data_IF_716912226623
#
_entry.id   IF_716912226623
#
_cell.length_a   1.000
_cell.length_b   1.000
_cell.length_c   1.000
_cell.angle_alpha   90.00
_cell.angle_beta   90.00
_cell.angle_gamma   90.00
#
_symmetry.space_group_name_H-M   'P 1'
#
loop_
_entity.id
_entity.type
_entity.pdbx_description
1 polymer ?
#
# COMPACT_ATOMS: atom_id res chain seq x y z
N UNK A 1 -25.15 -12.41 -10.60
CA UNK A 1 -24.92 -10.62 -10.57
C UNK A 1 -24.40 -9.65 -9.17
N UNK A 2 -24.84 -10.39 -7.71
CA UNK A 2 -24.25 -9.78 -6.61
C UNK A 2 -23.27 -10.23 -6.23
N UNK A 3 -22.56 -11.82 -6.47
CA UNK A 3 -21.17 -12.35 -6.02
C UNK A 3 -20.05 -11.12 -7.30
N UNK A 4 -19.94 -10.68 -8.54
CA UNK A 4 -19.50 -9.80 -9.41
C UNK A 4 -19.23 -8.56 -8.63
N UNK A 5 -19.86 -8.14 -8.64
CA UNK A 5 -19.42 -6.56 -7.12
C UNK A 5 -18.48 -6.97 -6.14
N UNK A 6 -18.53 -8.22 -5.97
CA UNK A 6 -17.62 -8.44 -4.68
C UNK A 6 -16.07 -8.62 -5.11
N UNK A 7 -15.67 -9.02 -6.70
CA UNK A 7 -14.72 -8.70 -6.85
C UNK A 7 -14.11 -7.76 -7.50
N UNK A 8 -14.62 -7.06 -7.55
CA UNK A 8 -13.72 -5.05 -8.27
C UNK A 8 -12.88 -4.89 -7.25
N UNK A 9 -11.71 -5.14 -7.04
CA UNK A 9 -10.69 -4.78 -6.29
C UNK A 9 -10.71 -2.81 -6.73
N UNK A 10 -10.65 -2.04 -5.57
CA UNK A 10 -10.36 -0.78 -5.43
C UNK A 10 -9.01 -0.60 -6.28
N UNK A 11 -9.08 0.37 -7.00
CA UNK A 11 -8.07 0.92 -8.34
C UNK A 11 -7.23 1.98 -8.08
N UNK A 12 -5.63 1.69 -8.39
CA UNK A 12 -5.00 2.83 -8.30
C UNK A 12 -4.95 3.63 -9.36
N UNK A 13 -5.27 2.92 -10.53
CA UNK A 13 -5.14 3.46 -11.65
C UNK A 13 -6.55 3.30 -12.22
N UNK A 14 -7.10 4.81 -13.29
CA UNK A 14 -8.23 4.56 -14.42
C UNK A 14 -9.50 5.06 -13.63
N UNK A 15 -10.44 4.97 -14.56
CA UNK A 15 -11.88 5.34 -14.07
C UNK A 15 -13.06 3.83 -13.40
N UNK A 16 -13.62 4.03 -12.25
CA UNK A 16 -14.32 2.78 -11.81
C UNK A 16 -15.15 2.18 -13.11
N UNK A 17 -14.84 1.32 -13.72
CA UNK A 17 -15.20 0.77 -14.80
C UNK A 17 -15.57 -0.88 -15.28
N UNK A 18 -16.12 -1.26 -15.46
CA UNK A 18 -15.96 -2.85 -15.73
C UNK A 18 -14.64 -2.73 -16.82
N UNK A 19 -14.69 -1.83 -17.51
CA UNK A 19 -13.17 -2.05 -18.48
C UNK A 19 -11.99 -2.08 -18.05
N UNK A 20 -12.16 -1.61 -17.09
CA UNK A 20 -10.55 -1.62 -15.87
C UNK A 20 -10.71 -3.27 -15.43
N UNK A 21 -11.41 -3.88 -14.77
CA UNK A 21 -11.53 -5.13 -14.12
C UNK A 21 -10.04 -5.85 -14.82
N UNK A 22 -9.37 -6.22 -13.66
CA UNK A 22 -8.12 -7.10 -14.04
C UNK A 22 -8.56 -8.88 -13.78
N UNK A 23 -8.33 -9.50 -14.43
CA UNK A 23 -7.26 -9.74 -15.35
C UNK A 23 -7.49 -9.17 -16.69
N UNK A 24 -6.61 -8.07 -17.83
CA UNK A 24 -7.17 -8.25 -18.78
C UNK A 24 -6.89 -9.00 -19.98
N UNK A 25 -7.75 -9.13 -20.81
CA UNK A 25 -7.60 -10.03 -21.78
C UNK A 25 -7.57 -9.39 -23.37
N UNK A 26 -6.56 -9.83 -24.04
CA UNK A 26 -5.94 -9.17 -25.32
C UNK A 26 -6.37 -10.04 -25.71
N UNK A 27 -7.21 -10.34 -27.47
CA UNK A 27 -6.94 -11.41 -28.56
C UNK A 27 -6.59 -10.49 -29.35
N UNK A 28 -5.16 -11.80 -29.91
CA UNK A 28 -4.43 -10.84 -31.35
C UNK A 28 -4.85 -11.89 -32.22
N UNK A 29 -4.46 -11.73 -33.64
CA UNK A 29 -4.38 -12.52 -34.72
C UNK A 29 -4.01 -13.79 -34.29
N UNK A 30 -2.68 -14.01 -33.56
CA UNK A 30 -1.74 -14.98 -33.09
C UNK A 30 -1.68 -15.28 -31.44
N UNK A 31 -2.66 -15.56 -31.05
CA UNK A 31 -2.58 -15.79 -29.48
C UNK A 31 -3.66 -15.07 -28.66
N UNK A 32 -3.68 -15.19 -27.64
CA UNK A 32 -4.45 -14.30 -26.42
C UNK A 32 -3.06 -14.09 -25.63
N UNK A 33 -3.43 -12.56 -24.82
CA UNK A 33 -2.81 -12.39 -23.72
C UNK A 33 -3.83 -12.15 -22.83
N UNK A 34 -3.60 -12.88 -21.50
CA UNK A 34 -4.02 -12.30 -20.12
C UNK A 34 -2.99 -11.67 -19.42
N UNK A 35 -3.17 -10.05 -18.60
CA UNK A 35 -2.57 -9.39 -18.26
C UNK A 35 -3.17 -8.80 -16.75
N UNK A 36 -2.79 -9.08 -15.79
CA UNK A 36 -3.18 -8.55 -14.21
C UNK A 36 -1.42 -7.27 -13.99
N UNK A 37 -1.65 -6.15 -13.05
CA UNK A 37 -0.96 -5.36 -12.67
C UNK A 37 -1.34 -5.36 -11.36
N UNK A 38 -0.47 -4.91 -10.26
CA UNK A 38 -0.29 -4.16 -8.99
C UNK A 38 0.44 -2.96 -8.94
N UNK A 39 0.38 -2.00 -9.16
CA UNK A 39 1.53 -0.73 -9.10
C UNK A 39 0.54 0.76 -9.89
N UNK A 40 1.16 1.46 -10.19
CA UNK A 40 1.02 2.56 -10.93
C UNK A 40 2.31 2.96 -11.94
N UNK A 41 1.97 3.28 -13.09
CA UNK A 41 2.94 3.72 -14.50
C UNK A 41 3.51 5.22 -13.42
N UNK A 42 4.66 6.05 -14.15
CA UNK A 42 4.62 7.29 -13.90
C UNK A 42 4.72 7.75 -15.14
N UNK A 43 4.83 7.45 -16.09
CA UNK A 43 5.06 7.68 -17.35
C UNK A 43 3.80 7.32 -18.38
N UNK A 44 2.85 6.53 -17.84
CA UNK A 44 1.13 6.36 -18.54
C UNK A 44 0.96 7.31 -19.17
N UNK A 45 0.82 8.48 -19.58
CA UNK A 45 -0.14 9.75 -20.00
C UNK A 45 0.93 10.07 -20.77
N UNK A 46 2.24 10.22 -21.39
CA UNK A 46 3.00 10.11 -22.39
C UNK A 46 3.45 9.05 -23.07
N UNK A 47 3.01 8.06 -22.55
CA UNK A 47 3.14 6.52 -23.38
C UNK A 47 1.72 6.32 -24.19
N UNK A 48 0.55 6.24 -23.43
CA UNK A 48 -0.76 6.31 -24.23
C UNK A 48 -0.58 7.48 -25.29
N UNK A 49 -0.29 8.81 -25.00
CA UNK A 49 -0.61 10.13 -26.13
C UNK A 49 0.82 9.19 -27.57
N UNK A 50 1.55 8.69 -27.06
CA UNK A 50 2.38 8.47 -28.18
C UNK A 50 1.84 7.00 -28.73
N UNK A 51 1.32 5.98 -28.07
CA UNK A 51 0.46 4.51 -28.93
C UNK A 51 -0.41 5.26 -29.34
N UNK A 52 -1.56 6.41 -28.98
CA UNK A 52 -3.05 6.55 -29.79
C UNK A 52 -2.26 7.38 -30.91
N UNK A 53 -0.84 8.25 -30.93
CA UNK A 53 -0.93 8.82 -32.09
C UNK A 53 -0.18 8.09 -32.96
N UNK A 54 0.07 6.88 -32.75
CA UNK A 54 0.68 5.88 -33.35
C UNK A 54 -0.09 4.78 -34.24
N UNK A 55 -1.75 5.22 -33.81
CA UNK A 55 -3.01 4.63 -34.29
C UNK A 55 -3.23 3.24 -33.18
N UNK A 56 -2.78 3.33 -31.89
CA UNK A 56 -3.29 2.43 -30.95
C UNK A 56 -4.78 2.30 -30.50
N UNK A 57 -5.11 1.48 -30.49
CA UNK A 57 -6.93 2.26 -29.91
C UNK A 57 -6.91 1.16 -28.64
N UNK A 58 -7.51 2.38 -27.38
CA UNK A 58 -7.49 1.52 -25.74
C UNK A 58 -8.70 1.05 -25.95
N UNK A 59 -8.65 0.32 -24.84
CA UNK A 59 -10.61 -0.67 -24.37
C UNK A 59 -10.73 0.13 -23.16
N UNK A 60 -9.60 0.37 -22.54
CA UNK A 60 -9.91 0.86 -20.93
C UNK A 60 -9.09 2.20 -20.26
N UNK A 61 -8.91 3.06 -19.19
CA UNK A 61 -8.27 3.76 -18.71
C UNK A 61 -7.38 3.43 -18.36
N UNK A 62 -7.08 2.26 -17.79
CA UNK A 62 -6.18 1.58 -16.97
C UNK A 62 -4.83 2.08 -17.55
N UNK A 63 -3.60 1.97 -16.89
CA UNK A 63 -1.84 2.08 -17.20
C UNK A 63 -1.57 1.12 -17.59
N UNK A 64 -1.96 -0.43 -17.03
CA UNK A 64 -1.96 -1.63 -17.78
C UNK A 64 -2.21 -2.43 -18.80
N UNK A 65 -2.92 -1.64 -19.40
CA UNK A 65 -3.29 -2.13 -21.13
C UNK A 65 -2.02 -1.26 -21.80
N UNK A 66 -1.38 -0.07 -21.21
CA UNK A 66 0.03 0.36 -22.16
C UNK A 66 0.98 -0.97 -22.28
N UNK A 67 1.44 -1.76 -21.09
CA UNK A 67 1.90 -2.63 -21.84
C UNK A 67 1.81 -3.83 -22.72
N UNK A 68 0.46 -3.94 -22.71
CA UNK A 68 0.11 -5.31 -24.10
C UNK A 68 0.19 -4.93 -25.45
N UNK A 69 0.12 -3.45 -25.10
CA UNK A 69 0.08 -2.52 -26.53
C UNK A 69 1.58 -2.48 -27.12
N UNK A 70 2.91 -2.12 -26.13
CA UNK A 70 4.33 -2.20 -26.10
C UNK A 70 4.54 -3.64 -26.58
N UNK A 71 4.15 -4.75 -26.29
CA UNK A 71 4.43 -6.06 -26.67
C UNK A 71 4.17 -6.11 -27.73
N UNK A 72 2.73 -5.81 -28.45
CA UNK A 72 2.42 -6.12 -29.43
C UNK A 72 3.17 -5.29 -30.66
N UNK A 73 3.63 -3.88 -30.68
CA UNK A 73 4.27 -3.48 -31.58
C UNK A 73 5.89 -3.86 -31.63
N UNK A 74 6.07 -4.52 -30.42
CA UNK A 74 7.68 -4.78 -30.44
C UNK A 74 8.24 -5.02 -31.69
N UNK A 75 9.12 -4.93 -32.29
CA UNK A 75 9.75 -5.86 -33.31
C UNK A 75 10.47 -7.08 -33.30
N UNK A 76 11.09 -6.91 -31.78
CA UNK A 76 11.45 -8.44 -31.80
C UNK A 76 11.56 -9.61 -31.90
N UNK A 77 12.14 -10.56 -32.67
CA UNK A 77 11.84 -12.06 -33.22
C UNK A 77 11.32 -13.52 -31.95
N UNK A 78 11.83 -12.63 -31.27
CA UNK A 78 11.08 -13.85 -30.07
C UNK A 78 10.00 -13.14 -28.33
N UNK A 79 8.30 -13.60 -28.58
CA UNK A 79 7.98 -12.86 -27.44
C UNK A 79 8.65 -12.73 -26.15
N UNK A 80 9.79 -13.56 -25.33
CA UNK A 80 10.24 -12.34 -24.16
C UNK A 80 11.28 -11.39 -24.43
N UNK A 81 11.43 -11.55 -25.72
CA UNK A 81 12.33 -10.00 -26.37
C UNK A 81 11.47 -9.06 -25.97
N UNK A 82 10.24 -9.15 -27.25
CA UNK A 82 9.25 -8.18 -26.94
C UNK A 82 8.53 -7.78 -25.46
N UNK A 83 8.47 -8.45 -24.77
CA UNK A 83 7.94 -8.40 -22.84
C UNK A 83 9.33 -7.35 -22.56
N UNK A 84 10.47 -7.98 -22.45
CA UNK A 84 11.92 -7.40 -21.83
C UNK A 84 11.72 -5.70 -22.39
N UNK A 85 11.80 -5.44 -23.83
CA UNK A 85 11.77 -4.53 -24.42
C UNK A 85 10.77 -3.70 -23.66
N UNK A 86 9.32 -4.20 -23.83
CA UNK A 86 8.01 -3.22 -23.21
C UNK A 86 8.73 -3.20 -21.96
N UNK A 87 8.87 -3.91 -20.37
CA UNK A 87 9.06 -3.89 -19.47
C UNK A 87 9.85 -2.49 -19.14
N UNK A 88 10.99 -2.35 -19.84
CA UNK A 88 12.13 -1.52 -20.14
C UNK A 88 11.72 -0.10 -20.45
N UNK A 89 10.47 -0.01 -21.28
CA UNK A 89 9.63 1.11 -21.72
C UNK A 89 9.19 2.02 -20.56
N UNK A 90 7.97 0.76 -19.99
CA UNK A 90 7.19 1.75 -18.58
C UNK A 90 7.99 1.94 -17.58
N UNK A 91 7.57 2.93 -16.65
CA UNK A 91 8.38 3.41 -15.59
C UNK A 91 7.47 3.49 -14.70
N UNK A 92 7.48 3.06 -12.99
CA UNK A 92 7.03 3.33 -11.77
C UNK A 92 7.00 1.98 -11.48
N UNK A 93 5.93 1.51 -10.13
CA UNK A 93 5.66 0.73 -9.50
C UNK A 93 5.29 -0.35 -10.06
N UNK A 94 5.44 -1.92 -10.33
CA UNK A 94 4.42 -2.96 -10.78
C UNK A 94 4.79 -3.60 -10.41
N UNK A 95 3.96 -4.77 -10.18
CA UNK A 95 4.50 -6.65 -10.01
C UNK A 95 3.57 -7.22 -11.56
N UNK A 96 3.71 -7.22 -12.18
CA UNK A 96 2.93 -7.83 -13.91
C UNK A 96 2.82 -9.29 -13.30
N UNK A 97 1.63 -9.76 -14.03
CA UNK A 97 1.65 -11.36 -14.51
C UNK A 97 0.79 -11.48 -15.73
N UNK A 98 1.67 -12.09 -16.70
CA UNK A 98 0.99 -12.44 -18.05
C UNK A 98 1.22 -13.66 -17.65
N UNK A 99 -0.05 -13.98 -18.73
CA UNK A 99 -0.45 -15.16 -19.06
C UNK A 99 -0.77 -15.17 -20.97
N UNK A 100 -0.15 -16.41 -21.82
CA UNK A 100 -0.53 -16.91 -22.53
C UNK A 100 0.07 -18.42 -23.31
N UNK A 101 -0.74 -18.65 -23.82
CA UNK A 101 -1.29 -20.26 -24.20
C UNK A 101 -0.79 -21.47 -22.72
N UNK A 102 1.07 -21.20 -23.26
CA UNK A 102 1.49 -22.39 -22.53
C UNK A 102 2.45 -21.72 -21.38
N UNK A 103 2.81 -20.58 -20.96
CA UNK A 103 3.29 -19.66 -20.03
C UNK A 103 2.61 -18.56 -19.10
N UNK A 104 2.78 -18.96 -17.68
CA UNK A 104 2.82 -17.39 -16.73
C UNK A 104 3.93 -17.23 -16.80
N UNK A 105 3.59 -15.66 -17.17
CA UNK A 105 5.43 -14.56 -16.24
C UNK A 105 5.04 -13.57 -15.39
N UNK A 106 5.76 -13.62 -14.45
CA UNK A 106 5.58 -12.39 -13.01
C UNK A 106 6.99 -12.04 -13.82
N UNK A 107 6.75 -10.42 -13.50
CA UNK A 107 7.73 -9.31 -13.70
C UNK A 107 7.47 -8.23 -12.44
N UNK A 108 8.73 -7.96 -12.19
CA UNK A 108 9.02 -7.31 -10.78
C UNK A 108 9.69 -5.60 -11.21
N UNK A 109 9.47 -4.72 -11.04
CA UNK A 109 9.48 -3.12 -11.59
C UNK A 109 11.53 -3.42 -11.05
N UNK A 110 12.32 -2.83 -11.04
CA UNK A 110 13.54 -2.25 -10.75
C UNK A 110 13.72 -1.75 -9.13
N UNK A 111 12.71 -1.31 -8.63
CA UNK A 111 12.62 -0.99 -7.26
C UNK A 111 12.15 -2.32 -6.33
N UNK A 112 11.33 -3.26 -6.71
CA UNK A 112 10.66 -3.94 -6.29
C UNK A 112 9.50 -3.16 -5.74
N UNK A 113 8.74 -2.03 -5.88
CA UNK A 113 8.03 -1.59 -4.84
C UNK A 113 6.85 -2.06 -4.52
N UNK A 114 6.38 -3.35 -5.23
CA UNK A 114 5.34 -4.15 -4.82
C UNK A 114 5.64 -5.53 -4.50
N UNK A 115 5.23 -6.15 -3.81
CA UNK A 115 5.73 -7.91 -3.00
C UNK A 115 5.81 -8.02 -4.31
N UNK A 116 6.43 -9.48 -4.70
CA UNK A 116 5.93 -10.90 -5.42
C UNK A 116 6.63 -11.82 -5.25
N UNK A 117 5.63 -13.02 -4.92
CA UNK A 117 6.35 -14.22 -4.07
C UNK A 117 5.89 -15.37 -4.99
N UNK A 118 6.80 -16.52 -5.35
CA UNK A 118 6.62 -17.56 -6.31
C UNK A 118 6.48 -18.70 -4.80
N UNK A 119 5.66 -19.50 -4.65
CA UNK A 119 5.20 -20.88 -4.41
C UNK A 119 5.08 -22.00 -5.19
N UNK A 120 5.12 -23.20 -4.47
CA UNK A 120 4.89 -24.57 -5.14
C UNK A 120 4.22 -25.91 -4.68
N UNK A 121 3.15 -26.09 -5.04
CA UNK A 121 2.60 -26.95 -4.27
C UNK A 121 2.77 -28.67 -3.93
N UNK A 122 1.89 -29.35 -3.42
CA UNK A 122 2.63 -30.39 -3.64
C UNK A 122 2.42 -31.56 -4.61
N UNK A 123 1.80 -31.45 -5.48
CA UNK A 123 1.23 -31.43 -7.04
C UNK A 123 2.11 -31.34 -8.07
N UNK A 124 2.98 -30.35 -7.60
CA UNK A 124 4.58 -29.07 -8.01
C UNK A 124 4.06 -28.10 -9.10
N UNK A 125 2.77 -28.19 -9.39
CA UNK A 125 2.18 -26.41 -9.36
C UNK A 125 2.70 -25.30 -9.02
N UNK A 126 2.90 -24.38 -9.81
CA UNK A 126 3.44 -22.96 -9.25
C UNK A 126 2.50 -21.92 -9.07
N UNK A 127 2.52 -21.47 -7.45
CA UNK A 127 1.84 -20.02 -7.57
C UNK A 127 2.40 -18.87 -7.22
N UNK A 128 2.17 -17.74 -7.49
CA UNK A 128 2.81 -16.99 -7.53
C UNK A 128 1.60 -15.82 -7.03
N UNK A 129 1.87 -14.91 -5.77
CA UNK A 129 0.93 -14.13 -5.50
C UNK A 129 1.92 -12.90 -4.79
N UNK A 130 0.98 -11.79 -4.49
CA UNK A 130 1.80 -10.42 -3.76
C UNK A 130 2.34 -10.67 -2.45
N UNK A 131 1.31 -11.64 -1.84
CA UNK A 131 0.98 -11.66 -0.68
C UNK A 131 1.67 -13.25 -0.10
N UNK A 132 2.98 -14.01 0.86
CA UNK A 132 2.67 -14.86 1.10
C UNK A 132 1.98 -16.06 1.85
N UNK A 133 0.80 -15.21 2.84
CA UNK A 133 -0.25 -15.82 3.20
C UNK A 133 -1.33 -16.09 2.50
N UNK A 134 -1.65 -16.02 1.04
CA UNK A 134 -1.65 -17.03 -0.24
C UNK A 134 -1.24 -18.08 -0.11
N UNK A 135 0.03 -18.51 0.19
CA UNK A 135 0.39 -19.91 -0.27
C UNK A 135 -0.33 -20.71 1.02
N UNK A 136 -0.03 -20.54 2.19
CA UNK A 136 -0.70 -21.44 3.62
C UNK A 136 -2.31 -21.68 2.90
N UNK A 137 -3.05 -20.74 2.25
CA UNK A 137 -4.50 -20.85 2.35
C UNK A 137 -4.83 -22.05 0.93
N UNK A 138 -3.75 -21.88 0.01
CA UNK A 138 -3.54 -23.17 -0.92
C UNK A 138 -3.09 -24.12 -1.05
N UNK A 139 -2.18 -24.43 0.44
CA UNK A 139 -1.23 -25.70 0.59
C UNK A 139 0.19 -25.69 -0.22
N UNK A 140 0.63 -24.18 -0.84
CA UNK A 140 1.45 -24.10 -1.42
C UNK A 140 3.17 -23.86 -0.09
N UNK A 141 3.87 -24.41 -0.51
CA UNK A 141 5.34 -23.99 0.25
C UNK A 141 5.75 -22.66 -0.67
N UNK A 142 6.42 -21.85 0.02
CA UNK A 142 7.41 -20.64 -0.33
C UNK A 142 8.46 -21.04 -0.63
N UNK A 143 8.81 -20.18 -1.95
CA UNK A 143 10.19 -20.92 -2.90
C UNK A 143 11.14 -19.70 -2.51
N UNK A 144 10.66 -18.66 -2.99
CA UNK A 144 11.23 -16.75 -3.09
C UNK A 144 10.59 -15.74 -3.26
N UNK A 145 11.24 -15.08 -3.16
CA UNK A 145 10.50 -13.71 -3.76
C UNK A 145 11.34 -12.84 -4.90
N UNK A 146 10.24 -12.89 -5.87
CA UNK A 146 10.92 -11.90 -7.20
C UNK A 146 11.54 -11.06 -7.04
N UNK A 147 13.30 -10.73 -7.50
CA UNK A 147 14.06 -9.64 -7.55
C UNK A 147 13.41 -8.84 -8.48
N UNK A 148 13.95 -7.13 -7.56
CA UNK A 148 13.68 -6.29 -8.40
C UNK A 148 14.43 -6.26 -10.06
N UNK A 149 13.63 -6.05 -10.84
CA UNK A 149 14.51 -6.16 -12.63
C UNK A 149 14.53 -7.55 -13.12
N UNK A 150 13.52 -8.06 -12.30
CA UNK A 150 13.42 -9.92 -12.94
C UNK A 150 12.35 -10.08 -13.68
N UNK A 151 12.15 -10.89 -14.62
CA UNK A 151 11.09 -12.01 -15.06
C UNK A 151 11.44 -13.27 -15.06
N UNK A 152 10.20 -13.75 -14.66
CA UNK A 152 10.22 -15.67 -13.98
C UNK A 152 9.20 -16.28 -15.37
N UNK A 153 9.60 -16.72 -15.77
CA UNK A 153 8.99 -17.75 -16.72
C UNK A 153 8.36 -18.54 -16.18
N UNK A 154 7.16 -19.40 -16.30
CA UNK A 154 6.72 -20.18 -16.01
C UNK A 154 5.92 -21.12 -16.80
N UNK A 155 6.48 -22.53 -17.15
CA UNK A 155 5.91 -23.42 -18.37
C UNK A 155 5.95 -24.81 -18.14
N UNK A 156 5.72 -25.82 -18.98
CA UNK A 156 5.54 -27.19 -18.54
C UNK A 156 7.08 -27.81 -18.66
N UNK A 157 8.28 -26.68 -18.70
CA UNK A 157 9.32 -27.25 -18.57
C UNK A 157 10.23 -26.45 -17.07
N UNK A 158 9.25 -25.64 -16.81
CA UNK A 158 9.51 -25.21 -14.55
C UNK A 158 9.71 -24.03 -14.79
N UNK A 159 10.46 -23.70 -14.41
CA UNK A 159 10.29 -22.14 -13.56
C UNK A 159 11.95 -21.93 -14.51
N UNK A 160 12.31 -20.72 -15.31
CA UNK A 160 13.17 -20.32 -15.61
C UNK A 160 13.22 -18.47 -15.02
N UNK A 161 14.23 -18.57 -14.81
CA UNK A 161 14.51 -17.06 -13.70
C UNK A 161 15.49 -15.99 -15.24
N UNK A 162 15.08 -14.94 -15.53
CA UNK A 162 15.72 -13.72 -15.73
C UNK A 162 15.49 -12.58 -15.79
N UNK A 163 16.46 -11.85 -16.39
CA UNK A 163 16.85 -10.04 -16.19
C UNK A 163 16.20 -9.52 -17.48
N UNK A 164 15.20 -8.51 -17.04
CA UNK A 164 15.10 -7.69 -18.51
C UNK A 164 16.13 -6.03 -18.37
N UNK A 165 16.65 -6.05 -16.66
CA UNK A 165 17.39 -5.09 -16.25
C UNK A 165 18.17 -5.57 -15.37
N UNK A 166 19.48 -5.03 -15.50
CA UNK A 166 20.50 -4.69 -13.83
C UNK A 166 20.45 -3.88 -12.78
N UNK A 167 19.76 -2.46 -13.55
CA UNK A 167 19.89 -1.36 -13.32
C UNK A 167 18.30 -1.22 -12.55
N UNK A 168 18.99 -1.62 -10.72
CA UNK A 168 18.41 -1.88 -10.03
C UNK A 168 17.95 -1.40 -8.59
N UNK A 169 17.72 -1.40 -7.94
CA UNK A 169 17.70 -0.35 -6.07
C UNK A 169 16.61 -0.84 -5.43
N UNK A 170 17.04 -2.03 -4.48
CA UNK A 170 15.43 -2.13 -3.73
C UNK A 170 14.89 -0.72 -2.75
N UNK A 171 13.73 -0.70 -3.23
CA UNK A 171 12.78 0.23 -2.33
C UNK A 171 11.40 -0.24 -1.99
N UNK A 172 11.30 -1.60 -1.51
CA UNK A 172 10.16 -2.34 -1.00
C UNK A 172 8.92 -1.04 -0.35
N UNK A 173 8.14 -0.78 -1.16
CA UNK A 173 6.95 -0.04 -0.10
C UNK A 173 6.62 -0.25 1.28
N UNK A 174 7.32 0.82 2.22
CA UNK A 174 7.03 0.49 3.69
C UNK A 174 5.14 0.30 4.10
N UNK A 175 4.12 0.66 3.36
CA UNK A 175 3.00 0.71 3.82
C UNK A 175 2.52 -1.02 3.46
N UNK A 176 2.81 -1.70 2.99
CA UNK A 176 3.18 -3.20 3.04
C UNK A 176 3.45 -3.54 4.52
N UNK A 177 4.25 -3.46 4.81
CA UNK A 177 4.37 -3.45 6.47
C UNK A 177 3.45 -2.39 7.69
N UNK A 178 3.50 -1.00 6.98
CA UNK A 178 2.35 -0.65 8.07
C UNK A 178 0.92 -1.14 7.86
N UNK A 179 0.74 -0.92 6.86
CA UNK A 179 -0.85 -1.32 6.53
C UNK A 179 -1.76 -2.32 5.69
N UNK A 180 -1.13 -2.34 4.56
CA UNK A 180 -1.65 -3.38 3.04
C UNK A 180 -1.28 -5.24 3.12
N UNK A 181 -0.01 -5.30 3.70
CA UNK A 181 -0.09 -6.65 3.73
C UNK A 181 -1.03 -7.41 5.00
N UNK A 182 -0.88 -8.46 4.99
CA UNK A 182 -1.83 -9.68 6.23
C UNK A 182 -0.68 -10.01 7.08
N UNK A 183 -0.86 -9.85 8.51
CA UNK A 183 0.44 -10.09 9.68
C UNK A 183 1.24 -11.39 9.52
N UNK A 184 0.33 -12.57 8.95
CA UNK A 184 0.52 -13.37 8.63
C UNK A 184 1.59 -13.99 7.30
N UNK A 185 1.78 -11.98 6.66
CA UNK A 185 2.89 -12.24 5.41
C UNK A 185 3.89 -12.43 5.92
N UNK A 186 5.38 -12.77 4.56
CA UNK A 186 6.61 -11.94 4.73
C UNK A 186 7.22 -11.26 3.83
N UNK A 187 7.66 -10.67 3.89
CA UNK A 187 8.47 -9.98 2.63
C UNK A 187 9.63 -9.35 2.96
N UNK A 188 10.43 -9.81 2.06
CA UNK A 188 11.90 -9.64 1.96
C UNK A 188 12.55 -10.27 3.43
N UNK A 189 12.21 -11.78 3.45
CA UNK A 189 12.22 -12.67 4.90
C UNK A 189 11.71 -11.77 6.08
N UNK A 190 11.06 -10.68 6.19
CA UNK A 190 10.56 -10.17 7.29
C UNK A 190 9.57 -10.26 7.22
N UNK A 191 8.75 -10.73 8.80
CA UNK A 191 7.25 -11.50 8.88
C UNK A 191 6.60 -9.91 9.54
N UNK A 192 5.93 -9.79 8.92
CA UNK A 192 4.65 -8.33 8.66
C UNK A 192 3.86 -8.20 10.29
N UNK A 193 3.68 -9.03 11.30
CA UNK A 193 3.00 -8.80 12.24
C UNK A 193 4.54 -8.51 13.16
N UNK A 194 5.64 -9.28 13.18
CA UNK A 194 7.11 -8.82 13.45
C UNK A 194 7.37 -7.73 13.59
N UNK A 195 7.46 -6.87 12.50
CA UNK A 195 7.51 -5.53 11.79
C UNK A 195 6.76 -4.62 12.84
N UNK A 196 5.71 -4.97 12.60
CA UNK A 196 4.32 -4.03 13.47
C UNK A 196 4.65 -3.94 14.92
N UNK A 197 4.83 -5.20 15.35
CA UNK A 197 5.21 -5.29 17.14
C UNK A 197 6.42 -4.11 17.48
N UNK A 198 7.69 -4.43 16.27
CA UNK A 198 8.66 -3.24 16.62
C UNK A 198 8.71 -2.22 16.07
N UNK A 199 7.61 -1.63 15.29
CA UNK A 199 7.58 0.19 15.35
C UNK A 199 6.73 0.21 16.09
N UNK A 200 5.60 -0.75 16.86
CA UNK A 200 5.15 -0.18 18.55
C UNK A 200 5.99 0.03 19.47
N UNK A 201 6.98 -0.97 19.61
CA UNK A 201 8.02 -0.87 20.73
C UNK A 201 8.66 0.47 20.61
N UNK A 202 8.96 0.60 19.14
CA UNK A 202 9.48 1.58 19.26
C UNK A 202 9.13 3.43 19.34
N UNK A 203 7.65 3.41 18.54
CA UNK A 203 6.62 4.41 19.17
C UNK A 203 6.89 4.43 20.34
N UNK A 204 6.41 3.23 21.35
CA UNK A 204 7.03 3.41 23.04
C UNK A 204 7.50 4.48 23.36
N UNK A 205 8.90 3.96 22.99
CA UNK A 205 10.16 4.93 23.51
C UNK A 205 10.30 6.17 22.77
N UNK A 206 9.34 6.80 21.69
CA UNK A 206 9.58 7.90 21.46
C UNK A 206 8.35 8.96 22.16
N UNK A 207 7.71 7.96 22.76
CA UNK A 207 6.38 8.19 23.60
C UNK A 207 6.18 8.65 24.72
N UNK A 208 5.96 10.35 25.29
CA UNK A 208 6.29 10.83 26.41
C UNK A 208 5.40 10.99 27.22
N UNK A 209 4.17 10.89 27.07
CA UNK A 209 3.11 11.44 28.26
C UNK A 209 2.73 10.14 28.98
N UNK A 210 2.18 10.29 30.02
CA UNK A 210 1.44 9.32 30.86
C UNK A 210 0.32 8.97 30.71
N UNK A 211 -0.02 7.25 30.94
CA UNK A 211 -1.23 6.67 30.24
C UNK A 211 -1.56 5.78 31.32
N UNK A 212 -2.92 5.28 31.11
CA UNK A 212 -3.26 3.50 31.99
C UNK A 212 -3.28 2.58 31.06
N UNK A 213 -3.65 2.84 30.06
CA UNK A 213 -3.91 0.98 28.94
C UNK A 213 -3.77 2.12 27.42
N UNK A 214 -3.41 0.98 26.94
CA UNK A 214 -3.07 0.71 25.41
C UNK A 214 -3.87 0.52 24.92
N UNK A 215 -4.55 0.69 23.82
CA UNK A 215 -6.02 0.45 22.79
C UNK A 215 -5.68 0.45 21.50
N UNK A 216 -5.07 -0.67 20.49
CA UNK A 216 -5.16 -0.46 18.99
C UNK A 216 -6.03 -0.17 18.17
N UNK A 217 -6.15 0.10 17.31
CA UNK A 217 -7.12 0.43 15.97
C UNK A 217 -7.56 -1.04 15.60
N UNK A 218 -8.37 -1.77 15.23
CA UNK A 218 -8.71 -2.94 15.05
C UNK A 218 -9.21 -2.82 13.18
N UNK A 219 -8.85 -3.32 12.76
CA UNK A 219 -7.43 -4.68 12.90
C UNK A 219 -6.02 -4.41 12.42
N UNK A 220 -5.59 -3.59 11.92
CA UNK A 220 -4.61 -3.32 11.19
C UNK A 220 -3.37 -2.80 12.55
N UNK A 221 -4.03 -2.10 13.72
CA UNK A 221 -2.86 -2.02 14.56
C UNK A 221 -2.59 -2.69 16.31
N UNK A 222 -3.50 -3.52 16.33
CA UNK A 222 -2.99 -4.63 17.39
C UNK A 222 -1.98 -5.37 17.35
N UNK A 223 -0.76 -5.35 16.13
CA UNK A 223 0.46 -5.66 16.11
C UNK A 223 1.15 -5.09 16.99
N UNK A 224 1.13 -3.65 16.72
CA UNK A 224 1.90 -2.18 16.93
C UNK A 224 1.51 -2.02 18.53
N UNK A 225 0.29 -2.14 18.77
CA UNK A 225 -0.59 -1.79 20.25
C UNK A 225 -0.35 -3.35 21.45
N UNK A 226 -0.08 -4.46 20.54
CA UNK A 226 0.91 -5.23 21.57
C UNK A 226 2.43 -5.19 21.67
N UNK A 227 3.20 -4.86 21.11
CA UNK A 227 4.91 -4.13 21.02
C UNK A 227 4.72 -2.97 21.87
N UNK A 228 4.18 -1.93 21.56
CA UNK A 228 3.60 -0.43 22.84
C UNK A 228 3.42 -1.05 23.87
N UNK A 229 2.50 -2.14 24.00
CA UNK A 229 1.98 -2.22 25.47
C UNK A 229 3.45 -3.02 25.73
N UNK A 230 4.20 -4.19 25.26
CA UNK A 230 5.44 -4.56 25.63
C UNK A 230 6.32 -3.94 26.30
N UNK A 231 7.14 -2.79 25.26
CA UNK A 231 8.07 -1.80 25.67
C UNK A 231 7.47 -1.05 26.92
N UNK A 232 6.39 -0.05 26.43
CA UNK A 232 6.03 0.66 28.14
C UNK A 232 5.67 0.06 29.24
N UNK A 233 5.11 -1.35 29.32
CA UNK A 233 4.94 -1.94 30.84
C UNK A 233 3.77 -1.58 30.76
N UNK A 234 2.52 -1.26 29.88
CA UNK A 234 0.91 -0.62 30.19
C UNK A 234 0.29 -1.97 29.41
N UNK A 235 -1.11 -2.26 29.93
CA UNK A 235 -2.03 -2.95 29.94
C UNK A 235 -2.14 -3.02 28.62
N UNK A 236 -2.21 -4.08 27.70
CA UNK A 236 -2.80 -3.97 26.28
C UNK A 236 -4.39 -4.15 26.65
N UNK A 237 -5.63 -3.53 26.00
CA UNK A 237 -6.70 -3.25 26.36
C UNK A 237 -7.65 -3.24 24.97
N UNK A 238 -8.41 -3.98 25.25
CA UNK A 238 -10.30 -4.05 24.02
C UNK A 238 -10.92 -3.28 24.60
N UNK A 239 -10.11 -1.54 24.15
CA UNK A 239 -10.94 -0.53 24.48
C UNK A 239 -11.82 -0.30 23.07
N UNK A 240 -11.23 -0.37 22.13
CA UNK A 240 -12.03 -0.81 20.95
C UNK A 240 -12.96 -1.44 20.07
N UNK A 241 -13.99 -2.00 19.23
CA UNK A 241 -14.18 -3.51 18.94
C UNK A 241 -14.64 -2.60 17.40
N UNK A 242 -14.66 -3.77 16.35
CA UNK A 242 -15.17 -3.72 15.29
C UNK A 242 -16.32 -4.38 15.24
N UNK A 243 -17.48 -4.19 14.42
CA UNK A 243 -18.72 -4.51 14.41
C UNK A 243 -18.68 -5.80 13.53
N UNK A 244 -18.44 -6.91 13.76
CA UNK A 244 -18.64 -7.96 12.83
C UNK A 244 -19.74 -8.06 11.85
N UNK A 245 -20.96 -7.43 12.48
CA UNK A 245 -21.64 -7.76 11.85
C UNK A 245 -21.91 -6.52 10.36
N UNK A 246 -21.28 -5.75 10.03
CA UNK A 246 -21.42 -4.37 9.07
C UNK A 246 -20.57 -5.19 8.31
N UNK A 247 -21.16 -5.86 7.46
CA UNK A 247 -20.26 -5.84 5.81
C UNK A 247 -19.94 -4.42 5.44
N UNK A 248 -18.78 -4.60 4.30
CA UNK A 248 -18.81 -3.42 3.68
C UNK A 248 -20.17 -2.32 2.99
N UNK A 249 -20.09 -1.61 4.28
CA UNK A 249 -21.13 -0.97 3.58
C UNK A 249 -21.41 -0.26 1.93
N UNK A 250 -22.11 -0.78 1.69
CA UNK A 250 -22.28 0.14 0.23
C UNK A 250 -22.15 1.81 -0.11
N UNK A 251 -21.86 2.31 -0.93
CA UNK A 251 -21.97 3.87 -0.80
C UNK A 251 -23.52 4.03 -0.65
N UNK A 252 -22.96 4.65 0.20
CA UNK A 252 -24.54 4.82 0.66
C UNK A 252 -25.30 6.69 0.36
N UNK A 253 -25.93 6.91 -0.17
CA UNK A 253 -26.28 7.74 -1.53
C UNK A 253 -26.75 9.40 -0.20
N UNK A 254 -26.73 9.60 1.00
CA UNK A 254 -26.41 10.43 2.05
C UNK A 254 -25.05 10.67 2.74
N UNK A 255 -25.20 11.91 3.37
CA UNK A 255 -23.69 11.94 4.19
C UNK A 255 -24.26 11.83 5.11
N UNK A 256 -25.68 11.75 6.02
CA UNK A 256 -25.95 11.71 7.13
C UNK A 256 -25.94 9.67 7.37
N UNK A 257 -26.39 9.11 6.41
CA UNK A 257 -26.07 7.48 6.16
C UNK A 257 -24.87 7.12 6.02
N UNK A 258 -23.81 7.96 6.00
CA UNK A 258 -22.35 7.64 5.57
C UNK A 258 -21.76 7.87 7.09
N UNK A 259 -22.04 8.88 7.88
CA UNK A 259 -22.36 8.76 8.71
C UNK A 259 -22.32 7.88 10.36
N UNK A 260 -23.59 7.98 10.49
CA UNK A 260 -24.28 6.18 10.38
C UNK A 260 -23.25 4.82 10.40
N UNK A 261 -22.89 4.59 8.73
CA UNK A 261 -22.62 3.46 8.65
C UNK A 261 -20.76 3.69 9.33
N UNK A 262 -20.32 4.57 9.44
CA UNK A 262 -18.88 4.63 10.28
C UNK A 262 -18.97 4.47 11.79
N UNK A 263 -20.70 4.85 12.30
CA UNK A 263 -21.01 4.98 13.83
C UNK A 263 -21.25 2.98 14.05
N UNK A 264 -21.74 2.54 13.24
CA UNK A 264 -21.62 0.89 12.73
C UNK A 264 -20.72 0.34 12.91
N UNK A 265 -19.67 0.98 12.32
CA UNK A 265 -18.21 -0.22 12.15
C UNK A 265 -17.25 0.06 13.63
N UNK A 266 -17.07 0.64 14.47
CA UNK A 266 -16.33 0.61 15.56
C UNK A 266 -17.28 1.13 16.56
N UNK A 267 -17.28 0.15 17.71
CA UNK A 267 -17.45 0.53 19.09
C UNK A 267 -16.31 0.56 20.23
N UNK A 268 -16.49 1.77 21.43
CA UNK A 268 -15.88 1.88 22.16
C UNK A 268 -16.17 1.05 23.20
N UNK A 269 -15.84 0.11 24.11
CA UNK A 269 -15.84 -0.81 25.08
C UNK A 269 -15.82 0.33 26.88
N UNK A 270 -17.17 1.52 27.07
CA UNK A 270 -17.03 2.04 28.36
C UNK A 270 -16.41 1.11 29.54
N UNK A 271 -16.46 -0.01 29.77
CA UNK A 271 -16.51 -0.85 30.85
C UNK A 271 -14.73 -0.77 30.97
N UNK A 272 -14.00 -0.54 30.12
CA UNK A 272 -12.47 -0.84 29.70
C UNK A 272 -12.15 0.66 29.94
N UNK A 273 -12.87 1.64 29.04
CA UNK A 273 -12.01 3.11 28.99
C UNK A 273 -12.10 4.26 29.91
N UNK A 274 -13.56 3.90 30.56
CA UNK A 274 -14.18 4.73 31.60
C UNK A 274 -12.94 5.15 32.41
N UNK A 275 -12.90 6.48 32.94
CA UNK A 275 -12.21 7.18 34.08
C UNK A 275 -10.58 6.54 33.37
N UNK A 276 -10.06 6.54 32.09
CA UNK A 276 -8.70 5.83 32.13
C UNK A 276 -7.92 7.15 31.22
N UNK A 277 -6.72 7.14 30.76
CA UNK A 277 -5.96 7.73 29.98
C UNK A 277 -5.54 7.18 29.33
N UNK A 278 -5.93 6.97 27.82
CA UNK A 278 -5.91 6.19 26.66
C UNK A 278 -4.83 6.49 25.66
N UNK A 279 -3.96 5.44 26.13
CA UNK A 279 -2.89 5.66 24.24
C UNK A 279 -3.66 4.59 23.47
N UNK A 280 -3.94 5.36 21.98
CA UNK A 280 -4.73 4.90 20.99
C UNK A 280 -3.52 4.67 19.81
N UNK A 281 -3.64 3.36 19.69
CA UNK A 281 -2.16 3.16 18.50
C UNK A 281 -3.35 2.91 17.24
N UNK A 282 -2.69 3.79 16.18
CA UNK A 282 -3.27 3.15 14.90
C UNK A 282 -1.83 3.66 13.56
N UNK A 283 -2.21 2.64 12.75
CA UNK A 283 -1.27 2.75 11.75
C UNK A 283 -0.76 4.07 10.82
N UNK A 284 -1.71 4.99 10.83
CA UNK A 284 -1.62 6.25 9.84
C UNK A 284 -2.48 6.97 9.80
N UNK A 285 -2.34 8.07 9.69
CA UNK A 285 -3.19 9.69 9.56
C UNK A 285 -3.11 10.21 7.93
N UNK A 286 -4.08 9.77 7.50
CA UNK A 286 -4.26 10.69 5.81
C UNK A 286 -4.83 11.38 5.63
N UNK A 287 -6.34 11.52 6.49
CA UNK A 287 -6.90 13.02 6.36
C UNK A 287 -7.47 13.52 7.93
N UNK A 288 -7.20 12.77 8.83
CA UNK A 288 -7.54 12.83 9.56
C UNK A 288 -9.04 12.32 10.64
N UNK A 289 -10.28 12.18 9.41
CA UNK A 289 -11.38 12.05 9.84
C UNK A 289 -11.95 10.83 10.17
N UNK A 290 -11.07 10.34 10.56
CA UNK A 290 -11.22 8.61 10.95
C UNK A 290 -10.45 8.84 12.27
N UNK A 291 -9.46 9.59 12.54
CA UNK A 291 -8.84 8.88 13.85
C UNK A 291 -9.99 10.64 14.75
N UNK A 292 -10.14 11.41 14.56
CA UNK A 292 -11.35 12.53 14.94
C UNK A 292 -12.41 11.88 15.59
N UNK A 293 -12.82 10.86 14.61
CA UNK A 293 -13.99 9.81 15.30
C UNK A 293 -13.37 8.75 16.29
N UNK A 294 -12.61 8.15 15.86
CA UNK A 294 -12.15 7.04 16.98
C UNK A 294 -12.10 7.96 18.56
N UNK A 295 -11.21 8.66 18.10
CA UNK A 295 -10.80 9.82 19.55
C UNK A 295 -12.00 10.14 19.96
N UNK A 296 -13.18 11.27 19.43
CA UNK A 296 -14.83 11.02 19.83
C UNK A 296 -14.96 10.06 20.75
N UNK A 297 -15.25 9.01 20.08
CA UNK A 297 -15.88 7.88 20.63
C UNK A 297 -15.57 6.80 21.74
N UNK A 298 -14.10 6.82 21.91
CA UNK A 298 -13.26 6.96 23.28
C UNK A 298 -13.31 7.88 24.57
N UNK A 299 -13.74 9.22 24.03
CA UNK A 299 -14.34 10.76 24.60
C UNK A 299 -15.58 10.09 25.30
N UNK A 300 -16.23 10.10 24.34
CA UNK A 300 -17.75 9.45 24.59
C UNK A 300 -17.82 8.87 25.79
N UNK A 301 -17.23 7.50 25.55
CA UNK A 301 -17.14 6.52 26.33
C UNK A 301 -16.53 6.46 27.58
N UNK A 302 -16.18 7.68 28.10
CA UNK A 302 -15.55 8.11 29.49
C UNK A 302 -14.22 8.42 29.77
N UNK A 303 -13.33 8.04 28.57
CA UNK A 303 -11.37 8.13 29.19
C UNK A 303 -11.74 9.80 29.05
N UNK A 304 -10.41 9.53 30.08
CA UNK A 304 -10.20 11.05 30.79
C UNK A 304 -9.28 11.91 29.62
N UNK A 305 -8.14 11.18 28.85
CA UNK A 305 -7.40 11.44 28.42
C UNK A 305 -7.65 10.37 26.90
N UNK A 306 -7.20 10.97 25.72
CA UNK A 306 -7.08 10.01 24.62
C UNK A 306 -5.51 10.77 23.77
N UNK A 307 -4.41 10.16 24.06
CA UNK A 307 -3.42 9.96 23.17
C UNK A 307 -3.08 9.16 22.21
N UNK A 308 -2.79 9.52 21.06
CA UNK A 308 -2.60 9.47 19.50
C UNK A 308 -1.30 9.23 19.56
N UNK A 309 -1.14 7.76 19.25
CA UNK A 309 0.28 7.23 18.62
C UNK A 309 -0.03 6.98 17.65
N UNK A 310 1.16 7.17 16.65
CA UNK A 310 0.61 5.93 14.89
C UNK A 310 2.25 5.31 14.86
N UNK A 311 1.92 4.06 14.50
CA UNK A 311 2.86 3.44 13.67
C UNK A 311 3.68 3.70 12.79
N UNK A 312 3.08 4.73 12.08
CA UNK A 312 3.61 5.47 10.77
C UNK A 312 4.52 6.79 10.89
N UNK A 313 5.42 7.04 9.97
CA UNK A 313 5.89 8.83 10.01
C UNK A 313 4.66 9.43 9.57
N UNK A 314 4.38 10.98 9.61
CA UNK A 314 3.38 11.67 8.99
C UNK A 314 3.42 11.44 7.09
N UNK A 315 2.26 10.91 6.65
CA UNK A 315 2.42 10.86 5.14
C UNK A 315 2.06 12.73 5.06
N UNK A 316 2.87 13.08 4.73
CA UNK A 316 3.59 14.46 4.05
C UNK A 316 3.12 14.27 2.16
N UNK A 317 3.61 13.61 1.88
CA UNK A 317 4.07 13.60 0.13
C UNK A 317 2.89 12.45 -0.81
N UNK A 318 2.16 12.93 -1.57
CA UNK A 318 1.39 12.11 -2.56
C UNK A 318 2.41 10.96 -2.83
N UNK A 319 1.45 9.52 -3.25
CA UNK A 319 2.70 8.67 -3.94
C UNK A 319 1.95 8.16 -5.55
N UNK A 320 3.50 7.69 -5.96
CA UNK A 320 2.98 8.13 -7.33
C UNK A 320 2.92 5.98 -7.81
N UNK A 321 3.38 5.31 -7.24
CA UNK A 321 4.01 3.56 -7.45
C UNK A 321 2.99 3.15 -7.14
N UNK A 322 1.31 3.15 -6.82
CA UNK A 322 0.27 2.73 -6.58
C UNK A 322 -0.41 2.66 -5.12
N UNK A 323 -0.22 3.59 -4.17
CA UNK A 323 -0.85 4.17 -3.03
C UNK A 323 -1.93 4.89 -3.67
N UNK A 324 -2.94 4.95 -3.50
CA UNK A 324 -4.17 5.95 -3.94
C UNK A 324 -4.22 7.28 -3.21
N UNK A 325 -2.90 7.89 -3.22
CA UNK A 325 -2.80 9.02 -2.24
C UNK A 325 -2.25 10.20 -3.67
N UNK A 326 -2.80 10.13 -4.61
CA UNK A 326 -2.46 10.70 -5.65
C UNK A 326 -2.06 12.63 -5.47
N UNK A 327 -2.63 13.47 -4.55
CA UNK A 327 -2.70 14.80 -4.03
C UNK A 327 -2.39 15.33 -2.78
N UNK A 328 -1.64 16.28 -2.51
CA UNK A 328 -0.69 16.82 -1.71
C UNK A 328 -2.19 17.54 -0.91
N UNK A 329 -3.37 18.11 -1.55
CA UNK A 329 -4.64 18.70 -0.58
C UNK A 329 -5.46 17.11 0.49
N UNK A 330 -5.11 16.28 0.10
CA UNK A 330 -5.69 14.99 0.64
C UNK A 330 -5.01 14.85 1.79
N UNK A 331 -3.70 14.78 2.07
CA UNK A 331 -2.46 14.72 2.89
C UNK A 331 -2.78 15.44 4.13
N UNK A 332 -3.41 15.87 5.35
CA UNK A 332 -3.65 16.34 6.56
C UNK A 332 -2.64 17.21 7.02
N UNK A 333 -0.80 15.97 7.30
CA UNK A 333 0.18 16.26 7.18
C UNK A 333 0.78 17.14 6.16
N UNK A 334 0.11 17.25 5.15
CA UNK A 334 1.06 18.09 4.36
C UNK A 334 0.87 19.57 4.49
N UNK A 335 -0.55 19.83 5.47
CA UNK A 335 -0.90 21.21 5.09
C UNK A 335 -1.09 21.85 6.55
N UNK A 336 -0.92 20.86 7.86
CA UNK A 336 -0.91 21.38 9.40
C UNK A 336 0.13 20.56 10.11
N UNK A 337 0.97 21.24 10.99
CA UNK A 337 1.97 21.05 11.96
C UNK A 337 1.36 19.95 12.50
N UNK A 338 2.11 18.59 13.35
CA UNK A 338 1.99 17.69 14.48
C UNK A 338 0.60 18.56 15.93
N UNK A 339 0.79 19.51 15.62
CA UNK A 339 0.30 20.11 16.81
C UNK A 339 -1.33 20.92 16.77
N UNK A 340 -1.58 21.20 15.20
CA UNK A 340 -2.98 21.98 14.58
C UNK A 340 -3.32 20.23 14.21
N UNK A 341 -2.98 19.07 13.92
CA UNK A 341 -3.39 18.01 13.64
C UNK A 341 -3.87 17.42 14.86
N UNK A 342 -3.83 17.62 16.25
CA UNK A 342 -3.87 17.13 17.44
C UNK A 342 -5.15 17.59 17.62
N UNK A 343 -5.12 19.11 17.60
CA UNK A 343 -6.16 19.77 17.75
C UNK A 343 -7.32 19.57 16.58
N UNK A 344 -7.19 19.49 15.64
CA UNK A 344 -8.04 18.66 14.57
C UNK A 344 -9.10 17.55 15.08
N UNK A 345 -7.90 16.56 15.20
CA UNK A 345 -8.83 15.27 16.04
C UNK A 345 -8.43 15.19 16.90
N UNK A 346 -8.65 16.20 17.66
CA UNK A 346 -9.58 16.74 19.27
C UNK A 346 -8.85 15.53 20.18
N UNK A 347 -7.27 15.55 20.06
CA UNK A 347 -6.32 14.23 21.09
C UNK A 347 -5.95 15.29 21.80
N UNK A 348 -5.23 14.80 23.06
CA UNK A 348 -4.85 15.62 24.18
C UNK A 348 -3.13 15.40 23.63
N UNK A 349 -2.24 14.63 23.12
CA UNK A 349 -1.24 14.45 22.29
C UNK A 349 -1.66 13.68 20.97
N UNK A 350 -0.29 13.98 20.07
CA UNK A 350 -0.64 12.62 19.25
C UNK A 350 1.78 13.13 18.90
N UNK A 351 1.64 11.57 18.62
CA UNK A 351 3.09 10.89 18.21
C UNK A 351 3.00 10.04 17.32
N UNK A 352 3.80 10.91 16.32
CA UNK A 352 4.45 9.98 14.86
C UNK A 352 5.46 9.08 15.16
N UNK A 353 5.36 7.74 14.83
CA UNK A 353 6.98 7.05 14.93
C UNK A 353 7.92 7.74 13.92
N UNK A 354 9.30 7.73 14.34
CA UNK A 354 10.26 8.92 13.12
C UNK A 354 10.56 7.81 12.21
N UNK A 355 10.82 7.82 10.82
CA UNK A 355 11.69 7.52 9.87
C UNK A 355 12.64 6.06 10.26
N UNK A 356 13.87 7.19 10.76
CA UNK A 356 14.80 5.91 11.64
C UNK A 356 14.19 4.85 11.92
N UNK A 357 13.23 5.12 12.94
CA UNK A 357 12.24 4.44 13.75
C UNK A 357 11.85 3.19 13.08
N UNK A 358 10.75 3.44 12.13
CA UNK A 358 10.27 2.29 11.19
C UNK A 358 11.69 1.85 9.94
N UNK A 359 12.26 2.41 9.77
CA UNK A 359 13.25 1.43 8.93
C UNK A 359 13.98 0.30 9.80
N UNK A 360 14.85 0.87 11.11
CA UNK A 360 14.96 -0.41 11.81
C UNK A 360 13.98 -1.11 12.40
N UNK A 361 12.95 -0.33 12.59
CA UNK A 361 12.01 -1.59 13.02
C UNK A 361 11.20 -2.49 11.87
N UNK A 362 11.29 -2.20 10.66
CA UNK A 362 11.13 -3.20 9.71
C UNK A 362 12.46 -4.17 9.47
N UNK A 363 14.05 -3.76 9.20
CA UNK A 363 14.95 -4.29 9.15
C UNK A 363 15.34 -5.06 8.38
N UNK A 364 14.86 -4.68 7.20
CA UNK A 364 15.41 -5.63 5.70
C UNK A 364 16.97 -5.64 5.98
N UNK A 365 17.46 -7.01 5.53
CA UNK A 365 19.04 -7.51 5.88
C UNK A 365 19.49 -6.93 4.77
N UNK A 366 19.79 -5.66 4.17
CA UNK A 366 20.48 -5.20 3.05
C UNK A 366 21.41 -3.42 3.51
N UNK A 367 22.44 -3.35 2.56
CA UNK A 367 23.20 -2.19 2.44
C UNK A 367 22.72 -1.41 1.19
N UNK A 368 21.07 -1.37 0.95
CA UNK A 368 20.71 -0.23 0.02
C UNK A 368 20.36 1.02 0.86
N UNK A 369 20.02 2.36 0.09
CA UNK A 369 19.29 2.89 0.93
C UNK A 369 17.63 2.87 1.67
N UNK A 370 17.88 3.47 2.66
CA UNK A 370 16.85 3.76 3.44
C UNK A 370 16.23 2.54 4.07
N UNK A 371 17.34 1.25 4.30
CA UNK A 371 17.12 -0.16 4.44
C UNK A 371 16.11 -0.64 3.40
N UNK A 372 16.12 -0.59 1.91
CA UNK A 372 15.64 -1.00 0.85
C UNK A 372 14.31 -0.97 1.01
N UNK A 373 13.73 0.82 1.78
CA UNK A 373 12.36 0.71 1.38
C UNK A 373 12.15 2.18 1.19
N UNK A 374 10.58 2.16 0.47
CA UNK A 374 10.40 3.31 -0.36
C UNK A 374 9.81 4.08 1.07
N UNK A 375 9.89 5.70 1.23
CA UNK A 375 9.46 5.70 2.43
C UNK A 375 9.35 7.70 1.80
N UNK A 376 9.11 7.46 0.25
CA UNK A 376 9.02 9.07 -0.41
C UNK A 376 8.14 9.75 0.02
N UNK A 377 6.78 9.11 0.39
CA UNK A 377 5.89 9.75 1.00
C UNK A 377 5.50 9.97 2.33
N UNK A 378 6.78 10.25 2.76
CA UNK A 378 7.31 10.79 4.28
C UNK A 378 7.94 11.59 3.77
N UNK A 379 9.40 11.36 3.05
CA UNK A 379 10.47 12.46 2.90
C UNK A 379 10.23 13.52 1.49
N UNK A 380 8.92 12.93 0.91
CA UNK A 380 9.31 14.16 -0.76
C UNK A 380 10.64 13.95 -1.42
N UNK A 381 10.94 12.39 -0.86
CA UNK A 381 12.60 11.87 -1.98
C UNK A 381 12.43 11.38 -2.44
N UNK A 382 11.91 11.23 -3.70
CA UNK A 382 11.34 10.20 -4.55
C UNK A 382 12.74 9.49 -5.31
N UNK A 383 12.40 7.66 -5.03
CA UNK A 383 13.65 7.05 -5.24
C UNK A 383 13.72 6.86 -6.95
N UNK A 384 12.82 7.07 -7.56
CA UNK A 384 13.00 7.36 -9.30
C UNK A 384 12.28 8.78 -9.63
N UNK A 385 12.67 8.90 -10.84
CA UNK A 385 12.17 10.41 -11.53
C UNK A 385 10.75 10.14 -11.58
N UNK A 386 9.42 11.68 -11.60
CA UNK A 386 8.12 11.30 -11.58
C UNK A 386 7.77 11.15 -12.93
N UNK A 387 8.46 11.53 -14.00
CA UNK A 387 8.05 11.31 -15.59
C UNK A 387 6.67 12.46 -15.57
N UNK A 388 5.39 11.90 -15.77
CA UNK A 388 4.37 12.96 -16.24
C UNK A 388 3.76 13.37 -15.20
N UNK A 389 4.17 13.38 -13.37
CA UNK A 389 3.75 13.58 -12.76
C UNK A 389 4.87 14.79 -12.14
N UNK A 390 5.74 14.79 -12.73
CA UNK A 390 6.91 16.07 -12.24
C UNK A 390 6.49 16.93 -11.86
N UNK A 391 6.04 17.59 -13.06
CA UNK A 391 5.32 19.06 -12.75
C UNK A 391 4.32 19.49 -12.41
N UNK A 392 3.22 18.52 -12.31
CA UNK A 392 2.29 18.95 -11.02
C UNK A 392 2.73 18.66 -9.32
N UNK A 393 3.70 17.90 -9.53
CA UNK A 393 4.22 18.21 -8.28
C UNK A 393 4.83 19.32 -7.54
N UNK A 394 5.94 19.79 -8.45
CA UNK A 394 6.73 20.31 -7.77
C UNK A 394 5.55 21.70 -8.03
N UNK A 395 4.19 22.01 -9.03
CA UNK A 395 3.43 23.22 -8.50
C UNK A 395 2.65 22.86 -7.45
N UNK A 396 2.64 21.68 -6.75
CA UNK A 396 1.97 21.80 -5.87
C UNK A 396 2.78 21.86 -4.45
N UNK A 397 4.42 21.98 -4.42
CA UNK A 397 5.42 22.08 -3.71
C UNK A 397 5.12 23.75 -3.66
N UNK A 398 5.47 24.56 -4.86
CA UNK A 398 4.95 26.06 -4.55
C UNK A 398 3.64 26.59 -3.94
N UNK A 399 2.79 26.02 -4.02
CA UNK A 399 1.19 26.58 -3.89
C UNK A 399 1.39 26.45 -2.48
N UNK A 400 1.95 25.71 -1.52
CA UNK A 400 1.74 25.57 0.17
C UNK A 400 2.88 26.48 0.85
N UNK A 401 3.96 27.47 0.04
CA UNK A 401 5.13 28.05 0.16
C UNK A 401 3.99 29.53 0.28
N UNK A 402 3.04 29.57 -0.70
CA UNK A 402 2.52 31.00 -0.67
C UNK A 402 1.46 30.68 0.12
N UNK A 403 0.60 29.96 0.99
CA UNK A 403 -0.12 29.80 1.73
C UNK A 403 0.57 30.33 3.69
N UNK A 404 1.81 29.54 3.36
CA UNK A 404 2.62 29.91 4.92
C UNK A 404 3.24 31.53 4.77
N UNK A 405 3.17 31.71 3.83
CA UNK A 405 3.53 33.34 3.62
C UNK A 405 2.74 34.45 4.33
N UNK A 406 1.31 34.14 4.72
CA UNK A 406 0.02 35.13 4.60
C UNK A 406 -0.94 34.57 5.74
N UNK A 407 0.11 33.52 6.31
CA UNK A 407 -0.81 33.40 7.79
C UNK A 407 0.31 33.56 8.74
#
# INVERSE_FOLDING_TARGET
RRQRQMCIRDRTAGEASVDNIQPFMFKFHDGQLGLAHNGNLTNAVSLRRELEKNGAIFSSTSDSEILAHLIRRSHNPSFMGKVKEALNTVKGGFAYLLMIEDKLIAALDPNGFRPLSIGKMANGAIVVSSETCAFEVVGAEWIRDVNPGEVVIIDDNGITYDNYTTDTQLAVCSMEYIYFARPDSNIRGVNVHTARKRMGAQLAREFKHEADIVVGVPNSSLSAAMGFAEESGLPNEMGLIKNQYTQRTFIQPTQELREQGVRMKLSAVSGVVKGKRVVMIDDSIVRGTTSRRIVQLLKEAGATEVHVAIGSPALAYPCFYGIDIQTRKELIAANHTVEEIREIIGADSLTYLSIDGLIDSIGIDTDEPNGGLCVDYFTGKYSTPLYDYEKSYLESLEAVSYTHLRA
#
